data_IF_199651602725
#
_entry.id   IF_199651602725
#
_cell.length_a   1.000
_cell.length_b   1.000
_cell.length_c   1.000
_cell.angle_alpha   90.00
_cell.angle_beta   90.00
_cell.angle_gamma   90.00
#
_symmetry.space_group_name_H-M   'P 1'
#
loop_
_entity.id
_entity.type
_entity.pdbx_description
1 polymer ?
#
# COMPACT_ATOMS: atom_id res chain seq x y z
N UNK A 1 -1.71 -10.14 2.52
CA UNK A 1 -1.73 -10.32 3.77
C UNK A 1 -1.62 -9.10 5.04
N UNK A 2 -2.35 -8.98 5.76
CA UNK A 2 -1.87 -7.91 6.46
C UNK A 2 -0.34 -8.48 7.32
N UNK A 3 0.02 -7.12 7.51
CA UNK A 3 1.56 -7.55 7.81
C UNK A 3 1.03 -8.01 9.87
N UNK A 4 2.19 -8.54 9.93
CA UNK A 4 2.49 -9.25 11.49
C UNK A 4 3.62 -8.65 11.84
N UNK A 5 4.34 -9.43 12.39
CA UNK A 5 6.34 -8.87 12.93
C UNK A 5 6.70 -9.03 11.21
N UNK A 6 8.05 -8.45 11.32
CA UNK A 6 8.85 -8.52 10.08
C UNK A 6 9.33 -9.99 10.13
N UNK A 7 9.86 -10.86 10.82
CA UNK A 7 9.84 -12.21 10.99
C UNK A 7 8.76 -13.21 10.09
N UNK A 8 7.49 -13.15 10.88
CA UNK A 8 6.27 -13.65 10.49
C UNK A 8 6.13 -13.18 9.07
N UNK A 9 5.85 -11.95 8.63
CA UNK A 9 5.64 -10.99 7.48
C UNK A 9 6.67 -12.46 6.32
N UNK A 10 7.99 -12.03 6.56
CA UNK A 10 8.81 -12.87 5.20
C UNK A 10 8.18 -14.28 5.82
N UNK A 11 8.54 -14.98 6.10
CA UNK A 11 8.00 -16.43 6.35
C UNK A 11 6.51 -16.58 5.81
N UNK A 12 5.94 -15.81 5.97
CA UNK A 12 4.47 -15.80 5.24
C UNK A 12 4.70 -16.12 3.45
N UNK A 13 5.41 -14.57 3.11
CA UNK A 13 5.50 -14.55 1.99
C UNK A 13 6.49 -15.25 1.14
N UNK A 14 7.72 -16.35 2.05
CA UNK A 14 8.20 -16.90 1.58
C UNK A 14 7.58 -18.18 1.12
N UNK A 15 6.38 -18.69 1.83
CA UNK A 15 5.63 -20.19 1.41
C UNK A 15 4.64 -19.24 0.38
N UNK A 16 4.34 -18.37 0.14
CA UNK A 16 4.20 -17.92 -1.08
C UNK A 16 5.08 -17.80 -2.57
N UNK A 17 5.95 -17.35 -2.42
CA UNK A 17 7.09 -17.65 -2.93
C UNK A 17 7.48 -18.61 -3.58
N UNK A 18 7.37 -19.58 -2.51
CA UNK A 18 7.48 -20.85 -2.91
C UNK A 18 6.88 -21.85 -3.70
N UNK A 19 5.64 -21.67 -3.26
CA UNK A 19 4.90 -22.23 -3.98
C UNK A 19 4.78 -21.89 -5.69
N UNK A 20 5.20 -20.46 -6.11
CA UNK A 20 5.19 -20.10 -7.25
C UNK A 20 6.30 -20.32 -8.05
N UNK A 21 7.61 -20.43 -7.59
CA UNK A 21 8.45 -20.56 -8.26
C UNK A 21 9.48 -22.24 -7.89
N UNK A 22 8.70 -22.94 -7.10
CA UNK A 22 9.14 -24.17 -6.27
C UNK A 22 10.12 -23.57 -5.08
N UNK A 23 10.79 -25.00 -4.80
CA UNK A 23 11.12 -24.86 -2.91
C UNK A 23 12.44 -24.48 -3.10
N UNK A 24 13.21 -24.66 -4.50
CA UNK A 24 14.57 -24.68 -4.63
C UNK A 24 15.64 -23.27 -4.80
N UNK A 25 14.87 -22.12 -5.06
CA UNK A 25 16.01 -20.87 -5.39
C UNK A 25 16.02 -20.47 -3.89
N UNK A 26 17.40 -20.49 -3.42
CA UNK A 26 17.84 -19.67 -2.09
C UNK A 26 17.81 -18.42 -2.03
N UNK A 27 17.38 -17.59 -2.91
CA UNK A 27 17.49 -16.19 -3.02
C UNK A 27 15.67 -15.60 -2.93
N UNK A 28 15.08 -17.06 -2.62
CA UNK A 28 13.30 -16.35 -2.13
C UNK A 28 13.55 -15.60 -0.59
N UNK A 29 14.47 -16.71 -0.02
CA UNK A 29 14.66 -16.44 1.60
C UNK A 29 14.77 -14.82 1.77
N UNK A 30 16.10 -13.91 1.02
CA UNK A 30 16.53 -13.17 0.77
C UNK A 30 15.18 -12.40 0.46
N UNK A 31 14.99 -12.57 -0.66
CA UNK A 31 14.16 -11.83 -1.58
C UNK A 31 12.95 -11.48 -0.47
N UNK A 32 11.91 -12.47 0.58
CA UNK A 32 11.04 -12.46 1.21
C UNK A 32 11.65 -11.37 2.70
N UNK A 33 12.49 -11.45 3.13
CA UNK A 33 12.75 -10.80 4.10
C UNK A 33 13.21 -9.63 3.73
N UNK A 34 14.05 -9.41 2.74
CA UNK A 34 13.64 -8.17 2.16
C UNK A 34 12.79 -7.13 2.46
N UNK A 35 11.82 -7.93 1.48
CA UNK A 35 10.35 -7.42 0.96
C UNK A 35 9.99 -7.00 2.52
N UNK A 36 9.66 -7.59 3.26
CA UNK A 36 9.29 -7.91 4.45
C UNK A 36 9.76 -6.37 5.34
N UNK A 37 10.83 -6.51 5.34
CA UNK A 37 11.56 -4.98 6.68
C UNK A 37 11.20 -3.80 5.29
N UNK A 38 11.43 -3.87 4.08
CA UNK A 38 10.90 -2.84 2.77
C UNK A 38 9.54 -2.31 3.41
N UNK A 39 8.35 -3.47 3.82
CA UNK A 39 6.99 -3.03 4.12
C UNK A 39 6.70 -2.51 5.59
N UNK A 40 7.25 -3.30 6.37
CA UNK A 40 7.39 -2.24 7.86
C UNK A 40 7.74 -0.76 8.05
N UNK A 41 9.31 -1.21 7.86
CA UNK A 41 9.85 0.79 7.37
C UNK A 41 8.99 1.59 6.55
N UNK A 42 7.90 1.18 5.98
CA UNK A 42 7.50 2.34 4.88
C UNK A 42 5.45 2.28 5.82
N UNK A 43 6.02 1.43 6.54
CA UNK A 43 4.33 1.21 7.36
C UNK A 43 3.03 1.00 6.47
N UNK A 44 3.50 -0.12 5.66
CA UNK A 44 2.57 -0.42 4.62
C UNK A 44 2.02 -1.64 5.43
N UNK A 45 0.64 -1.32 5.32
CA UNK A 45 -0.78 -2.50 5.91
C UNK A 45 -0.91 -3.76 5.28
N UNK A 46 -0.28 -3.65 4.12
CA UNK A 46 -0.59 -4.88 3.24
C UNK A 46 0.60 -5.46 2.53
N UNK A 47 1.47 -6.09 2.10
CA UNK A 47 2.14 -6.73 1.37
C UNK A 47 1.37 -7.77 0.75
N UNK A 48 1.69 -7.94 -0.83
CA UNK A 48 0.77 -9.05 -1.39
C UNK A 48 1.65 -9.19 -3.17
N UNK A 49 2.00 -10.48 -3.38
CA UNK A 49 1.71 -11.38 -4.85
C UNK A 49 1.12 -11.05 -5.65
N UNK A 50 1.26 -10.55 -6.71
CA UNK A 50 0.74 -10.30 -7.90
C UNK A 50 1.04 -11.33 -8.98
N UNK A 51 0.23 -11.95 -9.58
CA UNK A 51 0.36 -12.92 -10.71
C UNK A 51 -0.35 -13.46 -12.14
N UNK A 52 0.83 -13.43 -12.72
CA UNK A 52 -0.59 -13.28 -14.17
C UNK A 52 0.38 -14.43 -14.90
N UNK A 53 -0.31 -15.08 -15.63
CA UNK A 53 0.40 -16.57 -16.48
C UNK A 53 1.43 -16.32 -17.37
N UNK A 54 1.50 -14.96 -17.98
CA UNK A 54 2.48 -14.83 -19.07
C UNK A 54 3.11 -13.74 -17.87
N UNK A 55 3.70 -13.52 -17.14
CA UNK A 55 4.41 -12.76 -16.21
C UNK A 55 5.21 -13.03 -15.69
N UNK A 56 6.08 -12.73 -15.21
CA UNK A 56 7.40 -12.85 -13.64
C UNK A 56 6.28 -12.40 -12.57
N UNK A 57 6.55 -12.64 -11.30
CA UNK A 57 5.62 -12.28 -10.34
C UNK A 57 6.15 -10.84 -9.86
N UNK A 58 5.69 -10.06 -9.24
CA UNK A 58 5.23 -8.95 -8.74
C UNK A 58 5.01 -8.60 -7.45
N UNK A 59 5.49 -8.09 -6.94
CA UNK A 59 5.04 -7.58 -5.18
C UNK A 59 4.04 -6.14 -5.29
N UNK A 60 3.52 -6.12 -4.47
CA UNK A 60 2.41 -4.87 -3.99
C UNK A 60 2.26 -4.81 -3.06
N UNK A 61 3.00 -3.57 -2.33
CA UNK A 61 2.95 -3.26 -1.26
C UNK A 61 1.55 -2.22 -0.99
N UNK A 62 1.13 -1.68 0.42
CA UNK A 62 -0.12 -1.02 0.36
C UNK A 62 0.09 -0.83 1.34
N UNK A 63 -0.52 0.61 1.78
CA UNK A 63 -0.63 1.25 3.40
C UNK A 63 -1.45 2.61 3.40
N UNK A 64 -2.25 3.12 3.98
CA UNK A 64 -2.47 4.66 4.57
C UNK A 64 -1.75 5.62 5.32
N UNK A 65 -2.04 6.36 4.55
CA UNK A 65 -0.77 7.52 5.35
C UNK A 65 -1.88 8.60 5.92
N UNK A 66 -1.72 9.10 6.81
CA UNK A 66 -2.69 10.65 7.32
C UNK A 66 -1.59 11.99 7.12
N UNK A 67 -2.21 12.60 6.36
CA UNK A 67 -1.57 13.76 5.94
C UNK A 67 -2.25 15.05 6.51
N UNK A 68 -1.55 16.23 6.51
CA UNK A 68 -2.50 17.89 7.33
C UNK A 68 -3.41 18.59 6.49
N UNK A 69 -3.83 17.50 5.49
CA UNK A 69 -5.25 17.92 4.89
C UNK A 69 -5.58 17.48 3.66
N UNK A 70 -6.80 17.40 3.41
CA UNK A 70 -7.17 16.64 2.16
C UNK A 70 -6.25 17.05 1.00
N UNK A 71 -5.37 16.20 0.19
CA UNK A 71 -4.58 16.68 -0.74
C UNK A 71 -5.50 16.34 -2.24
N UNK A 72 -4.81 17.47 -3.06
CA UNK A 72 -5.09 17.50 -4.84
C UNK A 72 -3.83 16.32 -5.26
N UNK A 73 -3.91 15.57 -5.82
CA UNK A 73 -3.51 14.84 -6.85
C UNK A 73 -2.51 15.12 -7.63
N UNK A 74 -3.32 16.64 -8.52
CA UNK A 74 -2.24 17.53 -9.07
C UNK A 74 -1.06 17.75 -8.00
N UNK A 75 -1.09 18.46 -7.23
CA UNK A 75 -0.32 18.83 -6.49
C UNK A 75 0.86 17.95 -5.90
N UNK A 76 0.19 16.36 -5.45
CA UNK A 76 1.06 15.63 -5.47
C UNK A 76 2.20 15.06 -6.93
N UNK A 77 1.36 15.16 -8.29
CA UNK A 77 1.66 15.18 -9.43
C UNK A 77 3.47 16.25 -9.91
N UNK A 78 3.16 17.31 -9.59
CA UNK A 78 4.30 18.53 -8.95
C UNK A 78 5.51 17.77 -8.64
N UNK A 79 5.30 17.19 -7.39
CA UNK A 79 6.44 16.89 -7.04
C UNK A 79 7.48 15.37 -6.67
N UNK A 80 7.27 15.62 -8.17
CA UNK A 80 7.40 13.54 -8.43
C UNK A 80 8.09 14.43 -9.69
N UNK A 81 9.60 14.45 -9.55
CA UNK A 81 10.58 14.69 -10.78
C UNK A 81 11.71 13.61 -10.56
N UNK A 82 12.27 13.12 -11.07
CA UNK A 82 13.91 12.09 -11.59
C UNK A 82 13.69 11.37 -12.68
N UNK A 83 15.52 10.93 -12.40
CA UNK A 83 15.76 10.09 -13.85
C UNK A 83 14.97 9.11 -14.06
N UNK A 84 14.60 8.19 -12.69
CA UNK A 84 13.80 7.11 -12.63
C UNK A 84 12.09 6.73 -13.28
N UNK A 85 11.32 8.12 -13.24
CA UNK A 85 10.32 8.38 -13.70
C UNK A 85 10.04 8.66 -15.12
N UNK A 86 9.43 7.50 -15.47
CA UNK A 86 9.20 7.31 -16.87
C UNK A 86 7.69 8.08 -17.07
N UNK A 87 6.53 7.81 -16.11
CA UNK A 87 5.54 8.82 -16.15
C UNK A 87 4.74 8.69 -15.37
N UNK A 88 4.16 10.30 -15.13
CA UNK A 88 3.11 10.56 -14.27
C UNK A 88 1.82 10.92 -14.58
N UNK A 89 0.83 9.76 -14.22
CA UNK A 89 -0.65 10.25 -15.36
C UNK A 89 -1.54 10.46 -13.89
N UNK A 90 -2.69 11.57 -13.90
CA UNK A 90 -3.82 11.50 -12.96
C UNK A 90 -5.40 11.18 -13.59
N UNK A 91 -6.46 10.91 -12.85
CA UNK A 91 -7.07 9.95 -13.06
C UNK A 91 -8.12 9.84 -11.70
N UNK A 92 -9.05 8.69 -12.00
CA UNK A 92 -10.08 8.39 -10.84
C UNK A 92 -10.18 7.08 -10.85
N UNK A 93 -10.60 6.69 -9.69
CA UNK A 93 -10.59 5.25 -9.39
C UNK A 93 -11.91 4.96 -9.72
N UNK A 94 -12.12 3.67 -9.83
CA UNK A 94 -13.69 3.67 -10.59
C UNK A 94 -14.78 3.48 -9.05
N UNK A 95 -14.39 4.04 -8.34
CA UNK A 95 -15.07 4.28 -6.78
C UNK A 95 -14.87 5.55 -6.40
N UNK A 96 -14.71 6.30 -7.73
CA UNK A 96 -14.06 8.22 -7.81
C UNK A 96 -13.31 9.04 -6.67
N UNK A 97 -13.03 7.68 -5.89
CA UNK A 97 -11.33 9.20 -5.90
C UNK A 97 -10.53 9.25 -6.85
N UNK A 98 -10.13 10.65 -6.48
CA UNK A 98 -8.65 10.96 -7.75
C UNK A 98 -7.57 10.06 -7.18
N UNK A 99 -6.81 9.84 -8.45
CA UNK A 99 -5.43 9.14 -8.27
C UNK A 99 -4.22 9.68 -9.09
N UNK A 100 -3.19 9.81 -8.31
CA UNK A 100 -2.17 9.59 -9.17
C UNK A 100 -1.38 8.45 -9.40
N UNK A 101 -0.82 8.15 -10.69
CA UNK A 101 -0.27 7.06 -11.10
C UNK A 101 1.21 7.58 -11.45
N UNK A 102 2.75 6.94 -10.98
CA UNK A 102 3.56 7.11 -11.43
C UNK A 102 4.46 6.20 -11.74
N UNK A 103 4.56 5.53 -12.88
CA UNK A 103 5.39 4.82 -13.94
C UNK A 103 7.28 4.99 -13.45
N UNK A 104 7.99 4.23 -12.60
CA UNK A 104 9.21 4.51 -12.38
C UNK A 104 9.85 3.30 -13.12
N UNK A 105 11.02 3.19 -14.04
CA UNK A 105 12.19 2.41 -14.31
C UNK A 105 13.38 2.26 -13.85
N UNK A 106 14.00 1.43 -13.30
CA UNK A 106 15.64 1.40 -12.73
C UNK A 106 16.26 1.75 -13.15
N UNK A 107 17.08 2.93 -13.11
CA UNK A 107 18.35 3.41 -13.59
C UNK A 107 19.06 2.48 -13.81
N UNK A 108 19.92 1.64 -13.07
CA UNK A 108 20.57 0.80 -13.11
C UNK A 108 19.65 -0.81 -13.26
N UNK A 109 19.74 -1.83 -14.47
CA UNK A 109 19.33 -2.94 -14.04
C UNK A 109 18.06 -3.23 -14.55
N UNK A 110 17.31 -4.46 -14.58
CA UNK A 110 16.11 -4.65 -15.04
C UNK A 110 14.80 -4.68 -13.98
N UNK A 111 14.02 -4.33 -14.06
CA UNK A 111 12.77 -3.85 -13.58
C UNK A 111 11.79 -2.84 -13.91
N UNK A 112 10.88 -2.70 -13.43
CA UNK A 112 9.38 -1.93 -13.73
C UNK A 112 9.22 -1.55 -12.07
N UNK A 113 8.80 -0.42 -11.40
CA UNK A 113 8.06 0.08 -11.09
C UNK A 113 6.83 0.67 -10.51
N UNK A 114 5.52 0.75 -10.54
CA UNK A 114 4.60 1.72 -10.31
C UNK A 114 4.08 2.18 -8.44
N UNK A 115 3.97 3.48 -8.39
CA UNK A 115 3.29 3.79 -7.69
C UNK A 115 1.73 4.81 -7.49
N UNK A 116 1.07 4.25 -6.88
CA UNK A 116 -0.18 4.48 -7.35
C UNK A 116 -0.56 5.24 -5.71
N UNK A 117 -0.59 6.87 -5.69
CA UNK A 117 -1.41 6.87 -4.77
C UNK A 117 -2.92 7.83 -4.48
N UNK A 118 -3.79 7.37 -3.99
CA UNK A 118 -5.43 7.31 -3.83
C UNK A 118 -5.51 8.59 -3.07
N UNK A 119 -5.63 9.63 -3.49
CA UNK A 119 -6.66 10.70 -1.87
C UNK A 119 -8.06 10.68 -1.96
N UNK A 120 -8.42 10.69 -0.31
CA UNK A 120 -9.24 10.62 -0.04
C UNK A 120 -9.48 12.28 0.38
N UNK A 121 -10.84 12.63 -0.59
CA UNK A 121 -11.51 14.28 -0.64
C UNK A 121 -11.99 14.51 0.54
N UNK A 122 -12.57 13.78 1.46
CA UNK A 122 -13.33 14.01 2.43
C UNK A 122 -12.69 14.20 4.03
N UNK A 123 -11.55 13.20 3.86
CA UNK A 123 -9.98 13.19 4.84
C UNK A 123 -8.83 13.42 4.81
N UNK A 124 -7.87 13.90 5.82
CA UNK A 124 -6.96 14.09 5.32
C UNK A 124 -5.90 12.62 5.93
N UNK A 125 -6.08 11.65 5.10
CA UNK A 125 -5.47 10.77 4.16
C UNK A 125 -5.13 10.42 2.89
N UNK A 126 -4.44 9.36 2.90
CA UNK A 126 -3.83 8.61 1.36
C UNK A 126 -3.51 7.24 1.59
N UNK A 127 -4.43 6.77 0.69
CA UNK A 127 -3.68 5.28 0.02
C UNK A 127 -2.74 4.98 -0.77
N UNK A 128 -1.58 4.26 -0.33
CA UNK A 128 -0.38 4.58 -0.88
C UNK A 128 -0.15 3.06 -1.53
N UNK A 129 -0.06 2.69 -3.13
CA UNK A 129 0.21 1.25 -3.68
C UNK A 129 1.50 1.47 -4.62
N UNK A 130 1.95 0.44 -3.70
CA UNK A 130 3.69 0.53 -4.74
C UNK A 130 3.47 -1.49 -5.27
N UNK A 131 3.54 -1.31 -6.94
CA UNK A 131 3.79 -2.71 -7.49
C UNK A 131 5.25 -2.42 -7.90
N UNK A 132 6.04 -3.48 -7.39
CA UNK A 132 7.40 -3.59 -7.97
C UNK A 132 7.55 -5.13 -8.58
N UNK A 133 8.11 -5.00 -9.63
CA UNK A 133 8.53 -6.25 -10.74
C UNK A 133 10.24 -6.45 -10.75
N UNK A 134 10.76 -7.39 -10.11
CA UNK A 134 12.29 -7.32 -10.11
C UNK A 134 12.71 -7.36 -12.06
N UNK A 135 11.61 -7.93 -13.02
CA UNK A 135 12.41 -8.36 -14.36
C UNK A 135 11.91 -7.57 -15.12
N UNK A 136 10.83 -6.91 -14.76
CA UNK A 136 10.06 -6.20 -15.86
C UNK A 136 9.38 -7.55 -16.82
N UNK A 137 9.61 -8.27 -16.71
CA UNK A 137 8.41 -9.35 -17.82
C UNK A 137 7.59 -9.60 -17.29
N UNK A 138 6.31 -9.24 -18.40
CA UNK A 138 5.17 -9.03 -18.10
C UNK A 138 4.42 -7.84 -17.56
N UNK A 139 4.89 -6.96 -17.30
CA UNK A 139 4.72 -5.84 -16.75
C UNK A 139 3.14 -5.46 -16.60
N UNK A 140 2.78 -4.80 -18.32
CA UNK A 140 1.68 -4.66 -18.46
C UNK A 140 0.70 -5.49 -18.22
N UNK A 141 0.75 -6.73 -17.59
CA UNK A 141 -0.47 -7.57 -17.19
C UNK A 141 -0.53 -7.99 -15.82
N UNK A 142 0.76 -7.64 -14.77
CA UNK A 142 1.13 -7.83 -13.72
C UNK A 142 0.18 -6.12 -12.77
N UNK A 143 1.01 -5.21 -13.59
CA UNK A 143 0.11 -4.12 -13.63
C UNK A 143 -1.36 -3.74 -13.88
N UNK A 144 -1.87 -4.48 -14.86
CA UNK A 144 -3.18 -4.49 -15.32
C UNK A 144 -4.26 -5.11 -14.18
N UNK A 145 -3.28 -6.21 -13.40
CA UNK A 145 -3.77 -6.76 -12.29
C UNK A 145 -3.94 -6.25 -11.38
N UNK A 146 -2.95 -5.43 -10.71
CA UNK A 146 -2.60 -4.58 -9.77
C UNK A 146 -4.11 -3.54 -9.70
N UNK A 147 -3.56 -2.43 -11.06
CA UNK A 147 -4.66 -1.65 -11.54
C UNK A 147 -5.89 -2.15 -11.18
N UNK A 148 -6.69 -2.99 -11.62
CA UNK A 148 -8.03 -3.61 -11.03
C UNK A 148 -8.23 -3.47 -9.08
N UNK A 149 -7.42 -4.24 -9.05
CA UNK A 149 -7.44 -4.13 -7.19
C UNK A 149 -7.35 -2.85 -6.70
N UNK A 150 -6.15 -1.62 -7.10
CA UNK A 150 -6.26 -0.49 -6.75
C UNK A 150 -7.90 0.27 -7.70
N UNK A 151 -8.37 0.33 -8.42
CA UNK A 151 -9.54 0.88 -8.71
C UNK A 151 -10.50 0.47 -8.17
N UNK A 152 -10.55 -0.87 -7.17
CA UNK A 152 -11.94 -0.69 -6.24
C UNK A 152 -11.62 -1.05 -5.05
N UNK A 153 -10.66 0.10 -4.61
CA UNK A 153 -10.51 -0.06 -3.15
C UNK A 153 -11.86 0.97 -3.03
N UNK A 154 -12.12 0.91 -1.63
CA UNK A 154 -12.73 2.45 -0.56
C UNK A 154 -12.02 2.31 0.56
N UNK A 155 -12.01 3.79 1.20
CA UNK A 155 -12.07 4.48 2.29
C UNK A 155 -12.79 3.76 3.24
N UNK A 156 -12.54 3.15 4.12
CA UNK A 156 -13.54 2.70 5.17
C UNK A 156 -13.39 3.89 6.64
N UNK A 157 -14.39 4.15 7.30
CA UNK A 157 -14.37 5.00 8.49
C UNK A 157 -14.44 4.36 9.69
N UNK A 158 -13.95 2.87 9.65
CA UNK A 158 -13.76 1.91 11.03
C UNK A 158 -13.06 2.21 11.98
N UNK A 159 -11.57 3.63 11.55
CA UNK A 159 -11.24 4.17 12.85
C UNK A 159 -11.87 4.85 13.62
N UNK A 160 -13.38 5.67 13.86
CA UNK A 160 -13.47 6.96 14.67
C UNK A 160 -14.20 6.25 15.91
N UNK A 161 -14.68 4.86 15.85
CA UNK A 161 -15.89 4.80 17.20
C UNK A 161 -15.07 4.17 18.20
N UNK A 162 -14.08 5.01 18.54
CA UNK A 162 -13.32 4.28 19.91
C UNK A 162 -12.71 5.38 21.03
N UNK A 163 -13.08 6.78 20.35
CA UNK A 163 -12.99 8.05 21.60
C UNK A 163 -14.41 8.75 22.47
N UNK A 164 -15.23 7.96 22.14
CA UNK A 164 -16.70 8.88 22.44
C UNK A 164 -17.77 8.33 23.73
N UNK A 165 -17.02 7.38 24.52
CA UNK A 165 -17.32 6.67 25.33
C UNK A 165 -16.74 6.51 26.63
N UNK A 166 -16.82 7.45 27.59
CA UNK A 166 -17.42 7.42 28.61
C UNK A 166 -16.89 8.74 29.70
N UNK A 167 -17.97 9.78 29.63
CA UNK A 167 -17.83 10.84 30.78
C UNK A 167 -18.53 9.91 32.12
N UNK A 168 -18.10 9.62 33.28
CA UNK A 168 -18.49 9.33 34.07
C UNK A 168 -19.25 10.09 34.65
N UNK A 169 -20.70 10.31 35.16
CA UNK A 169 -21.64 11.13 35.51
C UNK A 169 -21.16 11.09 36.94
N UNK A 170 -20.86 11.54 37.55
CA UNK A 170 -19.94 11.74 38.95
C UNK A 170 -20.95 12.42 40.05
N UNK A 171 -21.70 11.67 40.65
CA UNK A 171 -22.64 12.54 41.74
C UNK A 171 -22.94 13.37 42.81
N UNK A 172 -24.06 13.14 42.77
CA UNK A 172 -24.82 14.13 43.75
C UNK A 172 -24.38 13.90 44.51
N UNK A 173 -23.91 15.04 45.32
CA UNK A 173 -23.23 15.09 46.83
C UNK A 173 -24.62 15.74 48.08
N UNK A 174 -25.24 14.26 47.98
CA UNK A 174 -26.43 15.15 49.36
C UNK A 174 -25.61 15.68 50.19
N UNK A 175 -25.68 16.42 50.98
CA UNK A 175 -25.41 17.01 52.19
C UNK A 175 -26.61 17.67 52.98
N UNK A 176 -26.94 17.32 53.74
CA UNK A 176 -28.08 17.61 55.26
C UNK A 176 -27.59 17.80 56.33
N UNK A 177 -28.25 19.01 56.83
CA UNK A 177 -28.22 19.61 58.44
C UNK A 177 -27.20 19.55 58.99
N UNK A 178 -26.96 20.57 59.49
CA UNK A 178 -27.94 21.79 61.14
C UNK A 178 -26.85 22.70 61.21
#
# INVERSE_FOLDING_TARGET
MALGTPERTAAELLAVLRRLKGTHDPGLEVSATQAAELAHRHGAGLLAVVEHPDADPALLLAGVVPVDRPTDPGELGFHLDGPEIRDVTTGETATGYPVVIVERVPVTGPGAQLQVVVTDPDHPRIAVFTLHSPTGRGWLDVSGVAGRFVSGMVFSDLGTRSASARRPDGTSGRSARR
#
